data_IF_139583382895
#
_entry.id   IF_139583382895
#
_cell.length_a   1.000
_cell.length_b   1.000
_cell.length_c   1.000
_cell.angle_alpha   90.00
_cell.angle_beta   90.00
_cell.angle_gamma   90.00
#
_symmetry.space_group_name_H-M   'P 1'
#
loop_
_entity.id
_entity.type
_entity.pdbx_description
1 polymer ?
#
# COMPACT_ATOMS: atom_id res chain seq x y z
N UNK A 1 -36.93 -17.69 -0.31
CA UNK A 1 -35.79 -16.52 -0.33
C UNK A 1 -35.07 -17.66 -0.14
N UNK A 2 -33.85 -17.58 -1.33
CA UNK A 2 -32.05 -18.40 -1.61
C UNK A 2 -31.21 -17.70 -1.27
N UNK A 3 -30.72 -17.97 -0.19
CA UNK A 3 -29.38 -16.88 0.25
C UNK A 3 -28.22 -17.47 -1.08
N UNK A 4 -27.59 -16.52 -1.36
CA UNK A 4 -26.09 -16.80 -2.51
C UNK A 4 -25.23 -16.74 -1.32
N UNK A 5 -24.36 -17.97 -1.73
CA UNK A 5 -23.02 -17.85 -0.76
C UNK A 5 -22.00 -17.21 -1.32
N UNK A 6 -21.80 -16.10 -1.25
CA UNK A 6 -20.67 -15.35 -2.01
C UNK A 6 -19.18 -16.33 -1.73
N UNK A 7 -18.86 -16.42 -2.77
CA UNK A 7 -16.84 -17.03 -2.62
C UNK A 7 -16.29 -16.21 -1.89
N UNK A 8 -15.70 -16.53 -1.11
CA UNK A 8 -14.03 -15.77 -0.65
C UNK A 8 -13.45 -14.84 -1.80
N UNK A 9 -12.92 -13.97 -1.92
CA UNK A 9 -12.10 -13.23 -2.67
C UNK A 9 -10.89 -14.03 -2.99
N UNK A 10 -10.48 -14.75 -3.98
CA UNK A 10 -9.22 -14.86 -4.32
C UNK A 10 -8.04 -14.29 -3.91
N UNK A 11 -7.11 -14.89 -2.96
CA UNK A 11 -6.18 -14.31 -2.52
C UNK A 11 -5.25 -14.59 -4.14
N UNK A 12 -4.85 -13.72 -4.33
CA UNK A 12 -3.43 -13.68 -5.41
C UNK A 12 -2.21 -14.16 -5.20
N UNK A 13 -1.79 -15.12 -5.37
CA UNK A 13 -1.02 -15.32 -4.48
C UNK A 13 0.79 -14.29 -4.55
N UNK A 14 0.97 -14.47 -3.37
CA UNK A 14 1.98 -13.59 -3.28
C UNK A 14 3.47 -14.05 -4.30
N UNK A 15 3.80 -12.80 -4.91
CA UNK A 15 4.59 -12.97 -5.71
C UNK A 15 6.01 -13.14 -5.09
N UNK A 16 7.72 -13.79 -5.90
CA UNK A 16 8.58 -14.55 -5.30
C UNK A 16 9.08 -13.29 -4.29
N UNK A 17 9.65 -13.91 -3.36
CA UNK A 17 10.37 -13.53 -2.01
C UNK A 17 11.53 -12.38 -2.56
N UNK A 18 10.57 -11.28 -3.10
CA UNK A 18 11.23 -9.71 -3.22
C UNK A 18 11.07 -8.83 -2.74
N UNK A 19 11.72 -7.47 -2.93
CA UNK A 19 11.08 -6.27 -1.87
C UNK A 19 9.85 -5.99 -2.11
N UNK A 20 8.92 -5.11 -1.25
CA UNK A 20 7.52 -4.54 -1.35
C UNK A 20 7.30 -4.15 -2.81
N UNK A 21 6.60 -4.60 -3.56
CA UNK A 21 6.21 -3.23 -4.45
C UNK A 21 5.99 -2.29 -4.68
N UNK A 22 5.16 -1.53 -3.75
CA UNK A 22 5.54 -0.19 -3.23
C UNK A 22 6.63 0.63 -2.25
N UNK A 23 7.20 -0.50 -2.38
CA UNK A 23 8.33 0.03 -1.44
C UNK A 23 9.51 0.90 -2.88
N UNK A 24 9.69 2.06 -3.00
CA UNK A 24 10.59 2.17 -4.07
C UNK A 24 12.15 2.01 -4.17
N UNK A 25 12.63 1.81 -5.08
CA UNK A 25 14.39 1.03 -4.59
C UNK A 25 14.74 1.43 -4.01
N UNK A 26 15.60 2.51 -3.79
CA UNK A 26 16.52 3.15 -2.77
C UNK A 26 15.84 3.15 -1.15
N UNK A 27 14.89 2.65 -0.99
CA UNK A 27 14.35 3.01 0.34
C UNK A 27 14.98 1.51 1.26
N UNK A 28 15.41 1.36 2.31
CA UNK A 28 16.08 0.60 2.88
C UNK A 28 14.80 0.07 3.92
N UNK A 29 13.71 0.80 4.19
CA UNK A 29 12.61 -0.10 5.29
C UNK A 29 12.56 -1.60 4.86
N UNK A 30 12.55 -2.02 5.69
CA UNK A 30 11.52 -3.52 6.12
C UNK A 30 9.99 -3.49 5.89
N UNK A 31 9.53 -4.31 5.16
CA UNK A 31 8.15 -4.63 5.25
C UNK A 31 7.19 -4.06 6.87
N UNK A 32 6.22 -3.97 6.75
CA UNK A 32 5.67 -3.99 8.02
C UNK A 32 4.57 -5.16 7.65
N UNK A 33 4.27 -5.96 7.83
CA UNK A 33 3.12 -6.98 7.35
C UNK A 33 3.63 -7.72 6.16
N UNK A 34 2.12 -8.24 4.87
CA UNK A 34 1.94 -8.60 4.14
C UNK A 34 2.72 -7.73 2.58
N UNK A 35 3.04 -8.07 1.73
CA UNK A 35 3.24 -7.47 0.43
C UNK A 35 1.82 -6.29 -0.26
N UNK A 36 1.11 -7.17 0.08
CA UNK A 36 -0.32 -7.09 -0.81
C UNK A 36 -1.08 -6.91 0.77
N UNK A 37 -0.70 -6.15 1.47
CA UNK A 37 -1.85 -5.46 2.63
C UNK A 37 -2.82 -4.47 2.55
N UNK A 38 -2.29 -3.60 1.59
CA UNK A 38 -3.13 -2.55 0.95
C UNK A 38 -3.01 -1.79 -0.73
N UNK A 39 -3.63 -1.27 -1.48
CA UNK A 39 -3.61 -0.99 -2.30
C UNK A 39 -3.61 0.56 -2.24
N UNK A 40 -2.50 1.25 -3.27
CA UNK A 40 -2.95 2.87 -3.50
C UNK A 40 -3.05 2.70 -4.94
N UNK A 41 -3.80 3.93 -5.28
CA UNK A 41 -4.33 4.32 -6.80
C UNK A 41 -3.94 6.01 -6.83
N UNK A 42 -3.28 6.48 -7.95
CA UNK A 42 -2.62 7.34 -8.62
C UNK A 42 -3.48 8.26 -9.04
N UNK A 43 -3.34 9.50 -9.44
CA UNK A 43 -4.49 10.22 -10.34
C UNK A 43 -4.72 9.52 -11.47
N UNK A 44 -4.18 9.00 -12.05
CA UNK A 44 -4.53 7.79 -13.70
C UNK A 44 -5.40 6.43 -13.56
N UNK A 45 -5.55 6.27 -12.01
CA UNK A 45 -6.02 4.93 -11.83
C UNK A 45 -5.32 4.21 -11.81
N UNK A 46 -3.90 4.08 -12.22
CA UNK A 46 -2.74 3.33 -11.43
C UNK A 46 -2.63 2.57 -10.61
N UNK A 47 -2.87 0.95 -10.02
CA UNK A 47 -2.75 0.45 -8.86
C UNK A 47 -1.77 -0.14 -8.24
N UNK A 48 -1.10 0.38 -7.26
CA UNK A 48 0.48 -0.50 -6.42
C UNK A 48 0.31 -0.95 -4.99
N UNK A 49 -0.04 -2.20 -5.21
CA UNK A 49 -0.12 -3.57 -3.77
C UNK A 49 1.27 -3.40 -3.03
N UNK A 50 0.90 -2.58 -1.49
CA UNK A 50 1.88 -2.82 -0.79
C UNK A 50 1.98 -3.29 0.35
N UNK A 51 2.91 -3.14 1.18
CA UNK A 51 2.47 -3.28 2.82
C UNK A 51 1.89 -1.89 3.46
N UNK A 52 1.59 -1.82 4.47
CA UNK A 52 1.00 -0.80 5.27
C UNK A 52 2.14 0.75 5.41
N UNK A 53 3.72 0.16 5.68
CA UNK A 53 4.66 0.88 5.75
C UNK A 53 5.06 1.92 4.79
N UNK A 54 5.47 0.75 3.57
CA UNK A 54 5.70 1.34 1.79
C UNK A 54 4.42 1.72 1.43
N UNK A 55 3.19 1.72 1.73
CA UNK A 55 2.32 2.59 1.21
C UNK A 55 2.11 4.05 1.52
N UNK A 56 2.23 4.08 3.22
CA UNK A 56 2.88 5.41 3.70
C UNK A 56 3.66 5.63 3.40
N UNK A 57 4.96 5.65 3.39
CA UNK A 57 5.92 5.98 2.69
C UNK A 57 6.01 6.49 0.95
N UNK A 58 5.27 6.11 0.55
CA UNK A 58 5.35 5.81 -1.35
C UNK A 58 3.82 6.94 -1.00
N UNK A 59 2.67 7.03 -0.46
CA UNK A 59 1.15 8.19 -0.72
C UNK A 59 2.14 9.26 -0.87
N UNK A 60 2.95 10.04 -0.29
CA UNK A 60 3.13 11.54 -0.12
C UNK A 60 4.00 11.99 -1.27
N UNK A 61 4.47 11.06 -2.13
CA UNK A 61 5.15 11.09 -3.62
C UNK A 61 4.22 11.05 -4.28
N UNK A 62 3.15 10.36 -4.39
CA UNK A 62 1.95 10.09 -5.16
C UNK A 62 1.29 11.19 -5.79
N UNK A 63 1.71 11.68 -7.03
CA UNK A 63 0.21 12.60 -7.46
C UNK A 63 -1.22 11.73 -7.62
N UNK A 64 -1.74 12.97 -6.69
CA UNK A 64 -3.63 12.69 -6.84
C UNK A 64 -3.26 11.00 -5.66
N UNK A 65 -2.82 11.03 -5.14
CA UNK A 65 -1.98 9.28 -4.55
C UNK A 65 -3.44 9.03 -3.35
N UNK A 66 -4.12 7.98 -3.26
CA UNK A 66 -4.80 7.50 -2.26
C UNK A 66 -5.31 6.08 -2.15
N UNK A 67 -5.42 6.06 -0.31
CA UNK A 67 -5.72 4.62 -0.71
C UNK A 67 -7.14 3.99 -1.31
N UNK A 68 -7.00 2.56 -1.65
CA UNK A 68 -7.89 1.96 -2.37
C UNK A 68 -9.01 2.29 -1.72
N UNK A 69 -10.53 1.86 -1.96
CA UNK A 69 -11.85 2.12 -1.15
C UNK A 69 -11.97 0.40 -0.30
N UNK A 70 -11.36 -0.26 -1.23
CA UNK A 70 -11.30 -1.98 -0.54
C UNK A 70 -10.48 -2.63 0.53
N UNK A 71 -9.35 -1.18 0.54
CA UNK A 71 -8.62 -1.87 2.08
C UNK A 71 -9.34 -1.39 3.21
N UNK A 72 -9.04 -2.53 4.20
CA UNK A 72 -9.93 -2.24 5.83
C UNK A 72 -9.87 -1.26 6.28
N UNK A 73 -10.59 -0.45 7.01
CA UNK A 73 -10.41 0.82 7.07
C UNK A 73 -9.62 1.28 8.41
N UNK A 74 -8.96 -0.01 9.02
CA UNK A 74 -8.06 0.02 9.97
C UNK A 74 -6.56 0.18 8.97
N UNK A 75 -6.18 -0.25 8.31
CA UNK A 75 -4.78 -0.51 7.39
C UNK A 75 -4.96 0.65 6.89
N UNK A 76 -6.53 1.64 6.16
CA UNK A 76 -6.09 2.90 5.40
C UNK A 76 -5.87 3.76 6.78
N UNK A 77 -6.73 4.13 7.57
CA UNK A 77 -5.97 4.86 8.77
C UNK A 77 -4.36 4.79 9.08
N UNK A 78 -4.34 3.61 9.14
CA UNK A 78 -2.77 3.64 10.09
C UNK A 78 -1.96 4.24 8.52
N UNK A 79 -2.40 4.07 7.21
CA UNK A 79 -1.57 4.36 6.19
C UNK A 79 -1.33 5.79 6.44
N UNK A 80 -2.55 6.10 6.34
CA UNK A 80 -2.79 8.26 6.08
C UNK A 80 -2.27 8.87 7.71
N UNK A 81 -2.54 8.08 8.88
CA UNK A 81 -1.68 8.65 9.77
C UNK A 81 0.16 8.53 9.85
N UNK A 82 0.33 7.46 9.13
CA UNK A 82 2.29 7.27 8.71
C UNK A 82 2.34 8.64 7.83
N UNK A 83 1.51 8.62 6.83
CA UNK A 83 1.94 9.48 5.39
C UNK A 83 1.97 10.82 5.98
N UNK A 84 1.04 11.18 6.73
CA UNK A 84 1.04 12.68 7.11
C UNK A 84 2.36 13.38 7.56
N UNK A 85 2.96 12.31 8.82
CA UNK A 85 4.60 12.72 9.46
C UNK A 85 5.12 12.38 8.06
N UNK A 86 5.35 11.73 6.81
CA UNK A 86 6.35 11.89 6.14
C UNK A 86 6.72 12.62 4.74
N UNK A 87 7.73 13.25 4.40
CA UNK A 87 7.77 14.34 3.06
C UNK A 87 7.68 12.99 2.24
N UNK A 88 7.63 13.51 0.96
CA UNK A 88 7.29 13.16 -0.19
C UNK A 88 9.04 12.52 -0.01
N UNK A 89 8.99 11.73 -0.83
CA UNK A 89 10.37 10.64 -1.19
C UNK A 89 10.93 10.59 0.04
N UNK A 90 10.61 10.44 1.53
CA UNK A 90 11.34 10.24 2.63
C UNK A 90 12.36 9.13 2.84
N UNK A 91 12.86 8.12 1.56
CA UNK A 91 14.40 7.59 1.61
C UNK A 91 15.27 8.42 0.94
N UNK A 92 15.05 10.04 0.34
CA UNK A 92 16.33 10.59 -0.28
C UNK A 92 16.57 11.17 0.87
N UNK A 93 16.16 11.34 1.92
CA UNK A 93 16.33 12.67 3.53
C UNK A 93 17.80 11.64 4.21
N UNK A 94 18.38 12.29 4.57
CA UNK A 94 19.70 12.07 5.25
C UNK A 94 20.38 11.21 3.92
N UNK A 95 20.91 11.19 3.27
CA UNK A 95 21.54 10.60 1.99
C UNK A 95 23.23 11.47 1.81
#
# INVERSE_FOLDING_TARGET
MTQQTSAPPTRRPAGPRGRCPAAAAADPTPCDGPPDAATLVDRHGREVAGCVRHCARLLPGLDGGRVHPFVPAPQALDIYFRACELPPFAWEIGR
#
